data_IF_050613828434
#
_entry.id   IF_050613828434
#
_cell.length_a   1.000
_cell.length_b   1.000
_cell.length_c   1.000
_cell.angle_alpha   90.00
_cell.angle_beta   90.00
_cell.angle_gamma   90.00
#
_symmetry.space_group_name_H-M   'P 1'
#
loop_
_entity.id
_entity.type
_entity.pdbx_description
1 polymer ?
#
# COMPACT_ATOMS: atom_id res chain seq x y z
N UNK A 1 -44.55 20.09 -9.04
CA UNK A 1 -43.37 20.61 -8.39
C UNK A 1 -41.99 20.92 -9.14
N UNK A 2 -41.25 21.31 -10.21
CA UNK A 2 -40.32 21.41 -10.59
C UNK A 2 -40.33 22.30 -11.29
N UNK A 3 -40.85 23.49 -11.37
CA UNK A 3 -40.23 24.52 -12.16
C UNK A 3 -40.89 25.90 -11.04
N UNK A 4 -40.04 26.29 -10.10
CA UNK A 4 -39.90 27.24 -9.30
C UNK A 4 -39.49 28.39 -10.48
N UNK A 5 -40.11 29.40 -11.01
CA UNK A 5 -39.38 30.39 -11.41
C UNK A 5 -38.35 30.14 -12.96
N UNK A 6 -38.87 29.01 -13.53
CA UNK A 6 -38.36 28.99 -15.16
C UNK A 6 -36.95 28.55 -14.88
N UNK A 7 -36.38 27.99 -13.65
CA UNK A 7 -34.99 27.59 -13.43
C UNK A 7 -34.91 25.89 -14.14
N UNK A 8 -33.24 25.70 -15.14
CA UNK A 8 -33.04 24.59 -14.66
C UNK A 8 -32.91 23.58 -13.80
N UNK A 9 -33.10 22.52 -13.16
CA UNK A 9 -32.60 21.75 -12.25
C UNK A 9 -31.23 20.41 -12.92
N UNK A 10 -30.67 20.65 -11.90
CA UNK A 10 -29.22 19.78 -12.76
C UNK A 10 -29.19 18.79 -11.23
N UNK A 11 -28.63 17.80 -11.93
CA UNK A 11 -27.84 16.80 -10.74
C UNK A 11 -26.44 16.45 -11.41
N UNK A 12 -25.63 16.40 -10.43
CA UNK A 12 -23.73 16.54 -10.89
C UNK A 12 -23.82 14.96 -11.01
N UNK A 13 -23.57 14.37 -12.30
CA UNK A 13 -22.78 13.64 -12.64
C UNK A 13 -21.76 12.60 -11.68
N UNK A 14 -21.10 12.81 -11.20
CA UNK A 14 -20.10 12.29 -10.17
C UNK A 14 -20.33 12.97 -8.80
N UNK A 15 -20.13 12.58 -7.46
CA UNK A 15 -19.55 13.27 -6.41
C UNK A 15 -18.17 14.28 -6.37
N UNK A 16 -19.13 15.48 -5.71
CA UNK A 16 -17.65 16.36 -5.33
C UNK A 16 -17.11 16.13 -3.69
N UNK A 17 -15.75 16.49 -3.70
CA UNK A 17 -15.05 16.22 -2.14
C UNK A 17 -15.79 17.45 -1.14
N UNK A 18 -16.20 18.45 -1.81
CA UNK A 18 -16.47 19.68 -1.06
C UNK A 18 -17.44 20.07 -2.15
N UNK A 19 -18.53 21.13 -1.10
CA UNK A 19 -19.12 22.08 -1.80
C UNK A 19 -18.60 23.14 -2.61
N UNK A 20 -17.26 23.52 -2.12
CA UNK A 20 -16.54 24.93 -2.79
C UNK A 20 -16.56 24.70 -4.20
N UNK A 21 -16.48 23.76 -5.30
CA UNK A 21 -16.38 23.81 -6.77
C UNK A 21 -16.89 22.54 -7.31
N UNK A 22 -17.50 23.33 -8.51
CA UNK A 22 -17.86 22.04 -9.27
C UNK A 22 -16.84 21.59 -10.49
N UNK A 23 -15.63 21.83 -10.09
CA UNK A 23 -14.39 21.77 -10.49
C UNK A 23 -14.10 20.26 -11.05
N UNK A 24 -13.07 19.62 -11.61
CA UNK A 24 -12.35 18.59 -12.26
C UNK A 24 -11.67 18.11 -10.96
N UNK A 25 -10.73 19.03 -10.57
CA UNK A 25 -9.85 18.75 -9.31
C UNK A 25 -10.51 18.51 -8.03
N UNK A 26 -11.73 18.94 -7.78
CA UNK A 26 -12.54 18.62 -6.50
C UNK A 26 -13.71 17.60 -6.64
N UNK A 27 -13.39 16.28 -7.84
CA UNK A 27 -14.24 15.79 -8.11
C UNK A 27 -13.84 14.49 -7.15
N UNK A 28 -14.45 13.08 -6.56
CA UNK A 28 -14.22 12.60 -5.16
C UNK A 28 -14.54 11.09 -5.81
N UNK A 29 -15.12 10.88 -6.41
CA UNK A 29 -15.37 9.47 -7.22
C UNK A 29 -15.94 9.70 -8.45
N UNK A 30 -15.83 8.26 -9.22
CA UNK A 30 -16.73 8.50 -10.81
C UNK A 30 -17.75 7.14 -9.97
N UNK A 31 -18.60 7.42 -10.22
CA UNK A 31 -19.94 6.60 -10.61
C UNK A 31 -20.75 6.26 -11.97
N UNK A 32 -20.31 7.56 -12.61
CA UNK A 32 -21.11 7.86 -14.17
C UNK A 32 -20.29 8.30 -15.01
N UNK A 33 -20.57 7.69 -16.12
CA UNK A 33 -19.66 8.36 -17.39
C UNK A 33 -20.74 8.61 -18.49
N UNK A 34 -21.02 9.73 -19.45
CA UNK A 34 -21.83 10.10 -20.18
C UNK A 34 -21.20 10.71 -21.61
N UNK A 35 -22.60 9.93 -22.41
CA UNK A 35 -21.95 11.06 -24.23
C UNK A 35 -23.05 11.05 -24.64
N UNK A 36 -22.65 12.37 -24.68
CA UNK A 36 -24.13 13.31 -25.15
C UNK A 36 -24.24 13.14 -27.17
N UNK A 37 -25.71 12.83 -27.69
CA UNK A 37 -26.27 12.35 -28.93
C UNK A 37 -26.48 13.55 -29.54
N UNK A 38 -26.07 14.67 -30.21
CA UNK A 38 -26.60 15.21 -30.59
C UNK A 38 -27.08 15.11 -32.52
N UNK A 39 -28.10 13.54 -32.38
CA UNK A 39 -28.28 13.47 -33.64
C UNK A 39 -28.78 14.66 -34.68
N UNK A 40 -29.18 15.29 -34.02
CA UNK A 40 -30.16 16.66 -34.80
C UNK A 40 -29.05 17.43 -35.97
N UNK A 41 -27.42 17.48 -35.37
CA UNK A 41 -26.93 18.04 -35.94
C UNK A 41 -26.25 17.49 -37.72
N UNK A 42 -26.82 16.08 -37.60
CA UNK A 42 -26.38 14.81 -38.79
C UNK A 42 -27.74 15.36 -39.98
N UNK A 43 -27.51 15.85 -40.83
CA UNK A 43 -29.05 16.06 -41.60
C UNK A 43 -29.87 14.83 -42.02
N UNK A 44 -28.68 13.85 -41.76
CA UNK A 44 -29.91 12.37 -41.98
C UNK A 44 -30.97 12.03 -40.79
N UNK A 45 -30.56 12.72 -39.74
CA UNK A 45 -31.46 12.20 -38.45
C UNK A 45 -32.00 13.09 -37.71
N UNK A 46 -31.85 14.54 -38.41
CA UNK A 46 -32.62 15.82 -38.33
C UNK A 46 -34.35 15.64 -38.02
N UNK A 47 -34.87 15.03 -38.51
CA UNK A 47 -36.59 14.66 -38.35
C UNK A 47 -36.67 13.10 -37.81
N UNK A 48 -35.82 12.59 -37.00
CA UNK A 48 -35.88 11.45 -36.37
C UNK A 48 -36.76 11.54 -35.31
N UNK A 49 -37.55 10.79 -34.66
CA UNK A 49 -38.10 10.87 -33.54
C UNK A 49 -36.94 10.71 -32.47
N UNK A 50 -36.56 10.40 -31.31
CA UNK A 50 -35.58 10.00 -30.09
C UNK A 50 -35.62 8.62 -30.03
N UNK A 51 -36.88 8.28 -29.48
CA UNK A 51 -36.97 6.87 -29.48
C UNK A 51 -36.01 6.19 -31.11
N UNK A 52 -36.50 6.33 -32.51
CA UNK A 52 -36.25 5.66 -33.45
C UNK A 52 -34.53 5.92 -33.74
N UNK A 53 -34.07 6.72 -33.04
CA UNK A 53 -32.66 6.95 -33.02
C UNK A 53 -31.74 6.03 -32.11
N UNK A 54 -32.99 5.95 -30.65
CA UNK A 54 -32.36 4.93 -29.92
C UNK A 54 -32.46 3.35 -30.44
N UNK A 55 -33.59 3.14 -30.98
CA UNK A 55 -33.42 1.57 -31.66
C UNK A 55 -32.74 1.20 -32.58
N UNK A 56 -31.91 2.60 -33.43
CA UNK A 56 -31.41 2.18 -34.29
C UNK A 56 -29.78 2.11 -33.75
N UNK A 57 -29.71 2.70 -32.46
CA UNK A 57 -28.18 2.82 -31.76
C UNK A 57 -28.37 0.96 -30.87
N UNK A 58 -29.45 0.85 -30.61
CA UNK A 58 -29.54 -0.52 -30.13
C UNK A 58 -29.29 -1.62 -31.00
N UNK A 59 -29.33 -1.24 -32.34
CA UNK A 59 -29.91 -2.48 -33.24
C UNK A 59 -28.42 -2.51 -34.02
N UNK A 60 -27.07 -1.57 -34.25
CA UNK A 60 -25.85 -1.51 -34.47
C UNK A 60 -24.90 -1.54 -33.59
N UNK A 61 -25.32 -0.52 -32.21
CA UNK A 61 -23.71 -0.11 -31.46
C UNK A 61 -23.71 -1.09 -30.72
N UNK A 62 -24.84 -1.15 -29.97
CA UNK A 62 -24.70 -1.57 -28.23
C UNK A 62 -24.74 -2.86 -28.09
N UNK A 63 -23.80 -3.25 -27.61
CA UNK A 63 -23.30 -4.62 -27.10
C UNK A 63 -22.50 -5.24 -28.60
N UNK A 64 -22.19 -4.82 -29.67
CA UNK A 64 -21.21 -5.09 -30.44
C UNK A 64 -20.25 -3.65 -30.75
N UNK A 65 -20.10 -2.77 -30.98
CA UNK A 65 -19.47 -1.59 -30.89
C UNK A 65 -19.15 -0.79 -29.68
N UNK A 66 -20.21 -0.96 -28.59
CA UNK A 66 -19.88 0.11 -27.73
C UNK A 66 -21.14 -0.48 -26.31
N UNK A 67 -20.69 -0.59 -25.16
CA UNK A 67 -21.79 -1.57 -24.31
C UNK A 67 -22.92 -0.76 -24.49
N UNK A 68 -23.92 -1.64 -24.00
CA UNK A 68 -25.23 -0.78 -23.73
C UNK A 68 -25.10 0.20 -22.75
N UNK A 69 -25.87 1.10 -22.73
CA UNK A 69 -25.58 1.85 -21.50
C UNK A 69 -26.78 1.87 -20.41
N UNK A 70 -26.41 2.19 -19.19
CA UNK A 70 -27.36 1.57 -17.70
C UNK A 70 -28.52 2.58 -17.94
N UNK A 71 -28.87 4.15 -18.63
CA UNK A 71 -29.55 4.88 -18.87
C UNK A 71 -29.24 5.25 -20.05
N UNK A 72 -30.57 5.95 -20.10
CA UNK A 72 -30.74 7.15 -21.77
C UNK A 72 -31.43 7.68 -21.09
N UNK A 73 -30.84 8.98 -20.96
CA UNK A 73 -31.63 10.17 -21.07
C UNK A 73 -31.85 11.41 -22.66
N UNK A 74 -33.24 11.18 -22.69
CA UNK A 74 -33.73 11.31 -23.73
C UNK A 74 -35.11 12.82 -23.83
N UNK A 75 -34.94 13.87 -24.83
CA UNK A 75 -35.31 14.65 -25.06
C UNK A 75 -35.62 14.76 -26.82
N UNK A 76 -34.72 16.71 -26.56
CA UNK A 76 -34.53 17.41 -27.99
C UNK A 76 -33.33 16.26 -28.42
N UNK A 77 -32.59 15.88 -27.45
CA UNK A 77 -30.95 15.03 -27.44
C UNK A 77 -31.17 13.55 -26.45
N UNK A 78 -30.11 13.18 -27.23
CA UNK A 78 -29.85 11.48 -26.27
C UNK A 78 -28.60 11.50 -25.74
N UNK A 79 -29.02 11.47 -24.27
CA UNK A 79 -27.25 10.89 -23.49
C UNK A 79 -27.41 9.39 -23.31
N UNK A 80 -26.19 8.80 -23.84
CA UNK A 80 -26.30 7.53 -23.32
C UNK A 80 -25.25 7.55 -21.77
N UNK A 81 -26.07 7.10 -20.52
CA UNK A 81 -25.09 7.60 -19.17
C UNK A 81 -24.88 5.46 -19.05
N UNK A 82 -23.51 5.75 -18.44
CA UNK A 82 -23.01 4.42 -17.99
C UNK A 82 -22.73 4.54 -17.03
N UNK A 83 -23.79 3.70 -15.66
CA UNK A 83 -23.16 3.56 -14.73
C UNK A 83 -22.09 2.92 -14.42
N UNK A 84 -21.21 3.19 -13.10
CA UNK A 84 -19.81 2.13 -12.83
C UNK A 84 -20.35 2.09 -11.13
N UNK A 85 -19.33 0.82 -10.70
CA UNK A 85 -18.67 0.88 -9.55
C UNK A 85 -18.30 1.85 -8.91
N UNK A 86 -18.17 2.24 -8.01
CA UNK A 86 -17.84 3.54 -7.29
C UNK A 86 -16.28 3.16 -7.33
N UNK A 87 -15.49 4.45 -8.21
CA UNK A 87 -14.10 4.55 -8.41
C UNK A 87 -13.89 5.80 -7.76
N UNK A 88 -12.75 5.36 -6.52
CA UNK A 88 -12.04 6.88 -5.59
C UNK A 88 -11.37 7.20 -6.91
N UNK A 89 -11.75 8.47 -6.57
CA UNK A 89 -10.19 9.17 -7.35
C UNK A 89 -9.17 9.58 -6.24
N UNK A 90 -8.16 9.44 -6.28
CA UNK A 90 -6.61 9.94 -5.46
C UNK A 90 -6.82 11.08 -5.53
N UNK A 91 -6.39 11.93 -4.49
CA UNK A 91 -6.13 13.41 -4.22
C UNK A 91 -5.00 13.85 -5.17
N UNK A 92 -4.01 13.22 -5.86
CA UNK A 92 -2.66 13.33 -6.63
C UNK A 92 -2.51 12.78 -7.85
N UNK A 93 -3.48 11.88 -8.05
CA UNK A 93 -3.25 10.75 -9.21
C UNK A 93 -4.91 10.78 -10.31
N UNK A 94 -4.23 11.29 -11.24
CA UNK A 94 -5.62 11.58 -12.22
C UNK A 94 -5.57 10.00 -13.18
N UNK A 95 -5.41 9.04 -12.76
CA UNK A 95 -5.22 7.75 -14.00
C UNK A 95 -6.61 7.27 -14.14
N UNK A 96 -7.17 7.39 -13.10
CA UNK A 96 -8.32 7.05 -13.20
C UNK A 96 -9.51 8.30 -13.73
N UNK A 97 -9.41 9.01 -13.85
CA UNK A 97 -9.92 10.09 -14.58
C UNK A 97 -9.40 10.02 -16.13
N UNK A 98 -8.29 10.29 -16.07
CA UNK A 98 -7.71 9.43 -17.66
C UNK A 98 -8.41 8.58 -18.19
N UNK A 99 -8.67 7.66 -17.63
CA UNK A 99 -9.39 6.50 -17.93
C UNK A 99 -10.50 6.13 -18.19
N UNK A 100 -11.32 7.03 -16.91
CA UNK A 100 -12.81 7.31 -17.31
C UNK A 100 -13.07 8.01 -19.20
N UNK A 101 -12.26 9.21 -18.71
CA UNK A 101 -12.64 9.86 -20.03
C UNK A 101 -11.90 9.63 -21.34
N UNK A 102 -11.19 8.40 -21.51
CA UNK A 102 -10.66 7.82 -22.48
C UNK A 102 -12.00 6.71 -22.84
N UNK A 103 -12.30 6.38 -22.21
CA UNK A 103 -13.60 5.42 -22.20
C UNK A 103 -14.88 5.71 -22.95
N UNK A 104 -15.44 7.46 -22.00
CA UNK A 104 -15.94 8.17 -22.88
C UNK A 104 -15.72 8.42 -24.54
N UNK A 105 -14.47 8.78 -24.61
CA UNK A 105 -14.10 9.58 -25.96
C UNK A 105 -13.97 8.62 -26.76
N UNK A 106 -13.77 7.25 -26.71
CA UNK A 106 -14.04 5.95 -27.79
C UNK A 106 -15.13 5.64 -28.08
N UNK A 107 -16.75 5.78 -26.88
CA UNK A 107 -17.75 5.65 -27.50
C UNK A 107 -18.16 6.64 -28.14
N UNK A 108 -17.63 8.02 -28.15
CA UNK A 108 -18.15 8.83 -28.25
C UNK A 108 -18.13 8.80 -30.16
N UNK A 109 -16.15 8.32 -30.22
CA UNK A 109 -15.42 8.35 -31.55
C UNK A 109 -16.48 7.42 -32.33
N UNK A 110 -16.70 6.01 -31.39
CA UNK A 110 -17.89 5.27 -32.63
C UNK A 110 -19.23 5.92 -32.90
N UNK A 111 -19.67 6.41 -31.98
CA UNK A 111 -20.96 7.02 -32.65
C UNK A 111 -20.85 8.38 -33.25
N UNK A 112 -19.81 9.35 -33.58
CA UNK A 112 -19.51 10.40 -34.32
C UNK A 112 -20.06 10.58 -35.55
N UNK A 113 -21.00 9.76 -36.50
CA UNK A 113 -21.56 9.82 -37.30
C UNK A 113 -23.10 10.17 -36.66
N UNK A 114 -23.62 9.70 -35.61
CA UNK A 114 -24.47 10.31 -35.03
C UNK A 114 -24.64 11.67 -34.24
N UNK A 115 -23.14 12.33 -34.47
CA UNK A 115 -23.05 13.60 -33.94
C UNK A 115 -22.61 13.35 -32.50
N UNK A 116 -22.17 12.71 -31.92
CA UNK A 116 -21.83 11.95 -30.91
C UNK A 116 -20.35 13.32 -30.16
N UNK A 117 -20.49 13.57 -28.51
CA UNK A 117 -19.57 14.35 -28.21
C UNK A 117 -18.98 13.65 -26.45
N UNK A 118 -17.88 13.22 -26.47
CA UNK A 118 -17.68 12.80 -24.70
C UNK A 118 -18.24 13.99 -24.09
N UNK A 119 -18.61 13.64 -22.76
CA UNK A 119 -19.43 14.45 -21.86
C UNK A 119 -18.33 14.73 -20.81
N UNK A 120 -17.45 15.85 -19.91
CA UNK A 120 -16.93 15.73 -19.01
C UNK A 120 -16.90 15.14 -17.75
N UNK A 121 -16.53 14.65 -17.31
CA UNK A 121 -16.78 13.85 -15.84
C UNK A 121 -17.79 14.43 -15.04
N UNK A 122 -16.89 15.96 -14.65
CA UNK A 122 -17.76 16.80 -13.97
C UNK A 122 -18.70 17.41 -14.71
N UNK A 123 -19.53 16.71 -14.98
CA UNK A 123 -20.58 17.60 -15.98
C UNK A 123 -21.98 17.08 -15.11
N UNK A 124 -23.41 17.54 -15.28
CA UNK A 124 -24.59 17.49 -14.93
C UNK A 124 -25.37 16.81 -15.90
N UNK A 125 -26.48 15.99 -15.58
CA UNK A 125 -27.47 15.53 -15.67
C UNK A 125 -28.96 16.53 -15.34
N UNK A 126 -29.59 16.60 -16.15
CA UNK A 126 -30.90 17.48 -16.18
C UNK A 126 -32.13 16.33 -14.89
N UNK A 127 -32.71 16.79 -14.34
CA UNK A 127 -33.60 16.16 -13.45
C UNK A 127 -34.71 15.48 -14.07
N UNK A 128 -34.63 14.14 -14.33
CA UNK A 128 -35.73 13.40 -14.62
C UNK A 128 -37.26 14.05 -14.57
N UNK A 129 -37.90 13.88 -15.30
CA UNK A 129 -39.36 14.28 -15.84
C UNK A 129 -39.17 16.02 -14.99
N UNK A 130 -37.94 17.05 -15.34
CA UNK A 130 -38.37 18.17 -15.16
C UNK A 130 -38.37 18.69 -17.14
N UNK A 131 -38.68 19.50 -16.92
CA UNK A 131 -39.14 20.70 -18.21
C UNK A 131 -37.91 21.42 -18.80
N UNK A 132 -37.48 21.37 -19.75
CA UNK A 132 -36.32 22.50 -20.42
C UNK A 132 -37.21 23.49 -21.00
N UNK A 133 -36.16 24.65 -19.59
CA UNK A 133 -36.42 25.83 -20.09
C UNK A 133 -36.31 26.56 -21.59
N UNK A 134 -35.61 25.92 -22.46
CA UNK A 134 -35.18 26.53 -23.52
C UNK A 134 -36.10 25.88 -24.53
N UNK A 135 -36.39 24.80 -24.69
CA UNK A 135 -37.10 24.18 -25.75
C UNK A 135 -38.58 23.81 -25.37
N UNK A 136 -39.05 23.81 -23.79
CA UNK A 136 -40.74 23.44 -23.71
C UNK A 136 -40.54 21.88 -23.64
N UNK A 137 -39.54 20.82 -24.03
CA UNK A 137 -39.28 19.10 -23.75
C UNK A 137 -39.24 18.76 -22.70
N UNK A 138 -40.23 17.50 -21.97
CA UNK A 138 -39.79 17.15 -20.92
C UNK A 138 -38.65 16.27 -21.19
N UNK A 139 -37.97 15.82 -20.06
CA UNK A 139 -36.99 15.07 -19.64
C UNK A 139 -36.78 13.99 -19.61
N UNK A 140 -37.53 12.85 -20.26
CA UNK A 140 -36.91 11.47 -19.84
C UNK A 140 -35.98 10.51 -19.48
N UNK A 141 -36.25 9.65 -18.82
CA UNK A 141 -34.91 8.55 -18.41
C UNK A 141 -35.49 7.48 -18.77
N UNK A 142 -34.63 6.58 -19.96
CA UNK A 142 -34.97 4.99 -20.11
C UNK A 142 -34.46 4.12 -19.18
N UNK A 143 -34.29 3.65 -18.59
CA UNK A 143 -33.25 2.69 -17.51
C UNK A 143 -33.80 1.40 -17.99
N UNK A 144 -32.82 0.36 -18.88
CA UNK A 144 -32.73 -0.94 -18.74
C UNK A 144 -32.94 -2.00 -17.54
N UNK A 145 -33.67 -3.04 -17.46
CA UNK A 145 -34.50 -3.20 -15.96
C UNK A 145 -33.33 -4.25 -15.53
N UNK A 146 -32.35 -4.78 -16.06
CA UNK A 146 -31.30 -5.37 -15.91
C UNK A 146 -29.63 -4.61 -15.13
N UNK A 147 -29.66 -5.01 -13.97
CA UNK A 147 -28.95 -3.86 -13.45
C UNK A 147 -27.09 -4.41 -13.87
N UNK A 148 -27.26 -3.79 -14.84
CA UNK A 148 -25.67 -3.62 -15.73
C UNK A 148 -24.92 -2.44 -14.81
N UNK A 149 -24.20 -3.01 -13.78
CA UNK A 149 -23.40 -2.10 -13.15
C UNK A 149 -21.94 -2.32 -13.66
N UNK A 150 -21.28 -1.80 -14.63
CA UNK A 150 -19.71 -1.56 -15.21
C UNK A 150 -18.82 -1.08 -14.01
N UNK A 151 -17.60 -1.95 -14.33
CA UNK A 151 -16.30 -1.78 -13.60
C UNK A 151 -15.62 -0.67 -14.45
N UNK A 152 -14.74 0.11 -14.50
CA UNK A 152 -14.26 0.42 -15.02
C UNK A 152 -12.87 -0.17 -15.35
N UNK A 153 -12.46 -1.02 -14.95
CA UNK A 153 -11.73 -2.54 -15.64
C UNK A 153 -12.01 -3.05 -16.67
N UNK A 154 -13.59 -3.44 -16.71
CA UNK A 154 -14.38 -4.32 -17.63
C UNK A 154 -14.57 -3.67 -18.71
N UNK A 155 -15.05 -2.32 -18.83
CA UNK A 155 -14.78 -1.43 -19.59
C UNK A 155 -13.59 -0.88 -20.31
N UNK A 156 -12.35 -0.95 -20.02
CA UNK A 156 -11.20 -0.81 -19.98
C UNK A 156 -10.52 -1.97 -21.10
N UNK A 157 -10.94 -3.42 -20.35
CA UNK A 157 -10.64 -4.48 -21.15
C UNK A 157 -11.57 -5.55 -22.40
N UNK A 158 -12.50 -4.74 -22.63
CA UNK A 158 -13.39 -5.52 -23.41
C UNK A 158 -13.32 -4.26 -24.41
N UNK A 159 -13.62 -2.50 -24.30
CA UNK A 159 -13.75 -1.73 -25.19
C UNK A 159 -12.24 -0.72 -25.73
N UNK A 160 -11.41 -1.15 -24.86
CA UNK A 160 -10.23 -0.40 -24.98
C UNK A 160 -9.23 -1.05 -25.98
N UNK A 161 -8.58 -0.97 -27.16
CA UNK A 161 -7.26 -1.26 -27.81
C UNK A 161 -6.07 -1.45 -26.61
N UNK A 162 -5.52 -2.45 -26.90
CA UNK A 162 -4.28 -2.45 -25.88
C UNK A 162 -3.20 -1.58 -26.28
N UNK A 163 -2.51 -1.18 -25.87
CA UNK A 163 -1.60 -0.50 -25.26
C UNK A 163 -0.31 -0.80 -26.37
N UNK A 164 -0.28 0.18 -27.19
CA UNK A 164 1.13 -0.22 -28.18
C UNK A 164 2.05 -1.18 -27.30
N UNK A 165 2.61 -2.01 -28.42
CA UNK A 165 3.91 -2.67 -27.84
C UNK A 165 5.09 -1.71 -27.61
N UNK A 166 5.46 -0.54 -28.11
CA UNK A 166 6.60 0.25 -27.88
C UNK A 166 5.90 1.12 -26.46
N UNK A 167 4.91 1.38 -25.90
CA UNK A 167 4.52 1.97 -24.83
C UNK A 167 4.81 0.73 -24.04
N UNK A 168 6.35 1.25 -23.12
CA UNK A 168 6.53 0.54 -21.96
C UNK A 168 5.11 0.64 -21.09
N UNK A 169 4.72 -0.37 -20.47
CA UNK A 169 4.01 -0.13 -18.92
C UNK A 169 5.19 -0.06 -18.17
N UNK A 170 5.26 1.09 -17.54
CA UNK A 170 5.83 1.82 -16.55
C UNK A 170 5.59 0.84 -15.28
N UNK A 171 6.74 -0.04 -15.27
CA UNK A 171 6.80 -1.01 -14.05
C UNK A 171 6.49 -0.43 -12.69
N UNK A 172 5.39 -0.38 -12.39
CA UNK A 172 4.96 0.11 -11.16
C UNK A 172 6.31 -0.33 -10.32
N UNK A 173 6.68 0.70 -9.42
CA UNK A 173 8.03 0.75 -8.25
C UNK A 173 8.28 -0.96 -8.43
N UNK A 174 9.41 -1.64 -9.54
CA UNK A 174 9.28 -2.78 -8.11
C UNK A 174 10.52 -2.33 -7.23
N UNK A 175 10.04 -3.07 -6.41
CA UNK A 175 10.41 -3.00 -5.00
C UNK A 175 11.73 -3.24 -5.43
N UNK A 176 13.08 -2.31 -5.35
CA UNK A 176 14.09 -2.49 -5.91
C UNK A 176 14.45 -4.10 -5.26
N UNK A 177 14.92 -5.31 -6.27
CA UNK A 177 15.06 -6.12 -5.44
C UNK A 177 15.27 -6.22 -4.41
N UNK A 178 14.21 -6.83 -3.30
CA UNK A 178 14.44 -6.48 -2.13
C UNK A 178 15.41 -7.32 -2.00
N UNK A 179 17.11 -7.01 -1.41
CA UNK A 179 18.12 -8.00 -0.73
C UNK A 179 17.05 -8.60 -0.30
N UNK A 180 17.28 -10.37 -0.57
CA UNK A 180 16.27 -11.08 0.19
C UNK A 180 16.49 -11.34 1.50
N UNK A 181 15.88 -10.29 2.39
CA UNK A 181 15.77 -10.12 3.66
C UNK A 181 14.69 -11.27 4.20
N UNK A 182 15.92 -12.53 4.67
CA UNK A 182 14.81 -13.23 5.06
C UNK A 182 13.95 -12.69 5.83
N UNK A 183 12.86 -12.85 5.92
CA UNK A 183 11.75 -12.05 6.61
C UNK A 183 11.39 -13.06 7.41
N UNK A 184 11.53 -12.83 8.27
CA UNK A 184 11.33 -13.62 10.29
C UNK A 184 9.73 -13.67 10.03
N UNK A 185 8.77 -14.85 8.94
CA UNK A 185 7.68 -15.36 8.32
C UNK A 185 7.80 -16.35 10.12
N UNK A 186 6.16 -16.93 10.12
CA UNK A 186 6.08 -18.33 11.10
C UNK A 186 6.59 -19.39 10.20
N UNK A 187 6.74 -19.29 8.90
CA UNK A 187 7.50 -20.43 8.32
C UNK A 187 8.77 -20.74 8.41
N UNK A 188 9.41 -19.83 8.14
CA UNK A 188 11.12 -19.75 8.36
C UNK A 188 11.38 -19.92 9.70
N UNK A 189 10.57 -18.85 10.31
CA UNK A 189 11.29 -19.87 12.23
C UNK A 189 10.75 -20.70 12.41
N UNK A 190 9.70 -21.37 12.30
CA UNK A 190 9.20 -22.99 12.19
C UNK A 190 9.90 -23.96 11.97
N UNK A 191 10.34 -23.82 10.33
CA UNK A 191 11.42 -24.59 9.46
C UNK A 191 12.53 -24.28 10.20
N UNK A 192 12.91 -23.23 10.87
CA UNK A 192 14.62 -23.30 11.76
C UNK A 192 14.26 -24.41 12.87
N UNK A 193 13.43 -23.97 13.85
CA UNK A 193 12.47 -24.56 14.46
C UNK A 193 13.34 -26.20 14.56
N UNK A 194 12.24 -26.95 13.38
CA UNK A 194 12.48 -28.19 13.06
C UNK A 194 14.04 -28.39 13.18
N UNK A 195 14.86 -27.88 12.28
CA UNK A 195 16.04 -28.15 12.13
C UNK A 195 17.03 -27.85 13.55
N UNK A 196 16.79 -26.91 14.35
CA UNK A 196 17.44 -26.61 15.41
C UNK A 196 17.01 -28.27 16.76
N UNK A 197 15.48 -28.81 16.71
CA UNK A 197 15.10 -30.00 17.46
C UNK A 197 15.80 -31.41 16.51
N UNK A 198 16.44 -31.00 15.59
CA UNK A 198 16.84 -32.45 14.63
C UNK A 198 18.46 -32.15 15.17
N UNK A 199 19.36 -31.17 16.04
CA UNK A 199 20.32 -31.21 16.50
C UNK A 199 20.13 -30.89 17.96
N UNK A 200 19.29 -31.03 18.46
CA UNK A 200 18.96 -30.90 20.16
C UNK A 200 19.01 -32.53 20.80
N UNK A 201 18.23 -33.46 19.09
CA UNK A 201 18.26 -34.77 19.25
C UNK A 201 19.82 -35.33 19.13
N UNK A 202 20.56 -35.28 18.31
CA UNK A 202 21.84 -35.33 17.86
C UNK A 202 22.67 -35.29 19.12
N UNK A 203 22.56 -34.47 19.63
CA UNK A 203 23.42 -33.59 21.15
C UNK A 203 23.24 -34.79 22.43
N UNK A 204 21.10 -34.84 22.27
CA UNK A 204 20.77 -35.68 23.44
C UNK A 204 21.06 -37.40 23.09
N UNK A 205 21.35 -37.70 22.22
CA UNK A 205 21.94 -38.87 21.96
C UNK A 205 23.16 -38.87 22.34
N UNK A 206 23.95 -38.23 21.70
CA UNK A 206 25.65 -37.93 21.68
C UNK A 206 26.06 -38.19 23.44
N UNK A 207 24.63 -37.40 24.44
CA UNK A 207 25.55 -37.90 25.87
C UNK A 207 24.14 -39.10 26.56
N UNK A 208 23.83 -39.69 25.79
CA UNK A 208 22.76 -41.04 26.27
C UNK A 208 21.36 -40.49 26.66
N UNK A 209 20.94 -39.05 26.83
CA UNK A 209 19.80 -38.77 27.61
C UNK A 209 18.45 -38.81 26.63
N UNK A 210 17.68 -39.44 27.62
CA UNK A 210 16.34 -40.13 26.95
C UNK A 210 14.86 -39.13 27.37
N UNK A 211 14.97 -37.97 28.45
CA UNK A 211 13.73 -37.79 29.09
C UNK A 211 13.48 -36.82 28.66
N UNK A 212 13.77 -35.79 27.30
CA UNK A 212 13.01 -35.08 26.35
C UNK A 212 12.63 -35.89 25.07
N UNK A 213 12.64 -36.87 24.72
CA UNK A 213 11.90 -37.34 23.85
C UNK A 213 10.50 -37.25 23.22
N UNK A 214 10.15 -37.38 24.76
CA UNK A 214 8.41 -36.58 24.35
C UNK A 214 8.09 -35.46 23.95
N UNK A 215 8.51 -34.73 25.07
CA UNK A 215 9.14 -33.27 24.48
C UNK A 215 9.35 -33.34 23.09
N UNK A 216 10.42 -33.53 22.84
CA UNK A 216 10.50 -32.89 21.51
C UNK A 216 9.83 -33.68 20.33
N UNK A 217 9.26 -34.60 20.62
CA UNK A 217 8.18 -35.00 19.51
C UNK A 217 6.84 -34.32 19.54
N UNK A 218 6.44 -33.87 20.52
CA UNK A 218 5.84 -33.11 20.78
C UNK A 218 5.90 -31.98 20.35
N UNK A 219 6.94 -31.03 20.34
CA UNK A 219 7.43 -29.93 19.60
C UNK A 219 7.56 -30.27 18.13
N UNK A 220 8.18 -30.79 17.46
CA UNK A 220 8.48 -31.49 16.15
C UNK A 220 7.22 -31.33 15.39
N UNK A 221 6.06 -32.06 16.09
CA UNK A 221 4.79 -32.67 15.79
C UNK A 221 4.14 -30.66 15.40
N UNK A 222 4.21 -30.83 16.27
CA UNK A 222 3.68 -28.89 16.35
C UNK A 222 4.15 -27.63 15.45
N UNK A 223 5.54 -27.94 15.11
CA UNK A 223 5.75 -27.24 14.54
C UNK A 223 5.78 -27.30 12.98
N UNK A 224 6.05 -28.58 12.53
CA UNK A 224 5.09 -29.32 11.01
C UNK A 224 3.75 -28.43 11.21
N UNK A 225 2.75 -28.59 11.61
CA UNK A 225 1.94 -28.09 11.79
C UNK A 225 1.57 -26.35 11.63
N UNK A 226 2.22 -26.04 12.30
CA UNK A 226 2.65 -24.62 12.78
C UNK A 226 3.33 -23.96 11.28
N UNK A 227 4.19 -24.51 10.63
CA UNK A 227 4.75 -24.45 9.24
C UNK A 227 3.88 -24.13 8.05
N UNK A 228 3.15 -25.24 8.16
CA UNK A 228 1.80 -25.87 6.70
C UNK A 228 0.34 -24.86 7.22
N UNK A 229 0.22 -24.90 8.29
CA UNK A 229 -0.74 -23.93 8.62
C UNK A 229 -0.62 -22.35 7.96
N UNK A 230 0.74 -21.93 8.08
CA UNK A 230 1.44 -20.56 7.90
C UNK A 230 1.48 -20.28 6.26
N UNK A 231 1.45 -21.59 5.85
CA UNK A 231 2.08 -21.52 4.40
C UNK A 231 0.76 -21.99 3.35
N UNK A 232 -0.25 -22.19 3.70
CA UNK A 232 -1.64 -23.04 3.39
C UNK A 232 -2.62 -22.88 3.75
N UNK A 233 -3.00 -21.85 4.84
CA UNK A 233 -4.03 -21.24 5.20
C UNK A 233 -4.68 -22.38 6.49
N UNK A 234 -5.31 -23.21 5.79
CA UNK A 234 -5.83 -24.22 6.88
C UNK A 234 -5.54 -25.58 6.54
N UNK A 235 -5.86 -25.92 8.03
CA UNK A 235 -5.18 -27.68 8.10
C UNK A 235 -5.93 -28.21 7.57
N UNK A 236 -5.61 -29.22 6.88
CA UNK A 236 -6.44 -30.79 6.15
C UNK A 236 -5.70 -32.07 6.98
N UNK A 237 -6.83 -32.59 7.00
CA UNK A 237 -6.61 -34.33 7.59
C UNK A 237 -5.18 -35.18 6.40
N UNK A 238 -5.03 -34.43 5.78
CA UNK A 238 -3.74 -35.23 5.11
C UNK A 238 -2.58 -34.31 5.90
N UNK A 239 -2.71 -32.81 6.32
CA UNK A 239 -1.43 -32.50 6.61
C UNK A 239 -1.35 -32.81 8.27
N UNK A 240 -2.34 -33.72 9.08
CA UNK A 240 -2.44 -34.31 10.26
C UNK A 240 -1.63 -35.09 10.10
N UNK A 241 -1.64 -35.92 9.15
CA UNK A 241 -1.17 -37.29 9.03
C UNK A 241 0.39 -37.29 8.66
N UNK A 242 0.66 -36.09 7.59
CA UNK A 242 2.11 -35.72 7.32
C UNK A 242 2.60 -35.45 8.62
N UNK A 243 2.45 -34.62 9.44
CA UNK A 243 2.80 -34.42 10.72
C UNK A 243 3.20 -35.55 11.59
N UNK A 244 2.41 -36.23 11.75
CA UNK A 244 2.55 -37.48 12.27
C UNK A 244 3.69 -38.97 11.97
N UNK A 245 3.47 -38.20 10.38
CA UNK A 245 4.90 -39.20 10.01
C UNK A 245 6.19 -38.87 10.26
N UNK A 246 6.22 -37.27 9.71
CA UNK A 246 7.33 -36.36 9.91
C UNK A 246 7.73 -36.66 11.51
N UNK A 247 7.20 -36.69 12.90
CA UNK A 247 7.03 -36.74 13.67
C UNK A 247 7.40 -38.34 14.23
N UNK A 248 7.20 -39.07 13.88
CA UNK A 248 7.76 -40.46 13.57
C UNK A 248 8.93 -40.91 13.08
N UNK A 249 9.18 -40.07 11.87
CA UNK A 249 10.66 -40.33 11.20
C UNK A 249 11.52 -39.70 12.17
N UNK A 250 11.58 -38.70 12.91
CA UNK A 250 11.82 -38.08 13.53
C UNK A 250 12.63 -38.62 15.31
N UNK A 251 11.38 -39.51 15.55
CA UNK A 251 11.35 -40.30 16.70
C UNK A 251 12.43 -41.55 16.82
N UNK A 252 12.42 -42.14 15.38
CA UNK A 252 13.45 -43.29 14.83
C UNK A 252 14.57 -43.01 15.70
N UNK A 253 15.17 -41.57 14.81
CA UNK A 253 16.58 -41.62 14.95
C UNK A 253 16.85 -41.07 16.33
N UNK A 254 16.10 -41.51 17.76
CA UNK A 254 16.81 -41.40 18.64
C UNK A 254 17.26 -43.01 19.55
N UNK A 255 18.21 -42.90 20.13
CA UNK A 255 19.26 -44.22 20.48
C UNK A 255 18.13 -44.97 21.20
N UNK A 256 16.98 -44.73 22.31
CA UNK A 256 15.48 -45.16 22.44
C UNK A 256 14.05 -44.31 21.80
N UNK A 257 14.05 -44.63 20.48
CA UNK A 257 12.31 -44.10 19.82
C UNK A 257 11.35 -44.52 21.57
N UNK A 258 10.58 -43.69 21.44
CA UNK A 258 9.03 -43.51 21.71
C UNK A 258 8.38 -44.69 21.75
N UNK A 259 7.66 -45.55 21.79
CA UNK A 259 6.72 -46.26 20.99
C UNK A 259 5.91 -45.64 20.17
N UNK A 260 5.59 -46.25 18.74
CA UNK A 260 5.33 -45.21 17.68
C UNK A 260 3.80 -44.63 18.23
N UNK A 261 3.33 -45.44 18.75
CA UNK A 261 1.72 -45.67 18.75
C UNK A 261 1.10 -44.95 20.08
N UNK A 262 2.26 -44.78 21.03
CA UNK A 262 2.25 -43.98 22.11
C UNK A 262 2.23 -42.62 21.82
N UNK A 263 3.44 -42.61 21.37
CA UNK A 263 3.92 -41.30 21.07
C UNK A 263 2.76 -40.47 20.12
N UNK A 264 2.67 -41.03 18.96
CA UNK A 264 1.06 -40.66 18.25
C UNK A 264 -0.31 -40.26 18.81
N UNK A 265 -0.67 -40.79 20.11
CA UNK A 265 -1.61 -40.97 20.73
C UNK A 265 -1.36 -39.24 21.46
N UNK A 266 0.00 -39.27 22.28
CA UNK A 266 0.52 -38.43 23.32
C UNK A 266 0.06 -36.87 22.48
N UNK A 267 0.90 -36.95 21.36
CA UNK A 267 0.96 -35.26 21.20
C UNK A 267 -0.28 -35.23 20.15
N UNK A 268 -1.20 -36.09 20.24
CA UNK A 268 -2.84 -35.91 19.35
C UNK A 268 -3.22 -34.63 19.33
N UNK A 269 -2.97 -33.96 20.59
CA UNK A 269 -3.47 -32.67 20.86
C UNK A 269 -3.10 -31.54 19.94
N UNK A 270 -1.87 -31.66 19.44
CA UNK A 270 -1.95 -30.45 18.47
C UNK A 270 -2.70 -30.55 17.09
N UNK A 271 -3.10 -31.42 16.64
CA UNK A 271 -3.92 -31.44 15.83
C UNK A 271 -5.14 -30.93 16.17
N UNK A 272 -5.94 -30.24 16.81
CA UNK A 272 -6.84 -29.23 17.81
C UNK A 272 -6.43 -28.17 18.03
N UNK A 273 -4.96 -27.85 19.01
CA UNK A 273 -4.23 -26.88 19.03
C UNK A 273 -3.05 -26.45 18.81
N UNK A 274 -2.40 -25.74 17.83
CA UNK A 274 -1.14 -25.33 17.71
C UNK A 274 -0.60 -24.46 18.49
N UNK A 275 0.12 -24.53 18.98
CA UNK A 275 0.99 -23.91 19.79
C UNK A 275 2.29 -22.69 19.20
N UNK A 276 2.18 -21.49 19.76
CA UNK A 276 2.96 -20.41 19.00
C UNK A 276 4.04 -20.00 20.34
N UNK A 277 4.99 -20.85 20.68
CA UNK A 277 6.14 -21.08 21.63
C UNK A 277 6.95 -19.49 21.70
N UNK A 278 7.17 -19.10 22.45
CA UNK A 278 8.50 -17.48 22.64
C UNK A 278 9.76 -18.61 23.42
N UNK A 279 10.41 -18.37 22.80
CA UNK A 279 12.37 -18.73 23.02
C UNK A 279 12.37 -19.30 24.19
N UNK A 280 12.48 -18.43 24.98
CA UNK A 280 12.10 -18.58 26.97
C UNK A 280 11.44 -19.94 27.42
N UNK A 281 10.48 -19.63 26.83
CA UNK A 281 8.83 -20.85 27.01
C UNK A 281 9.83 -22.29 26.53
N UNK A 282 10.63 -22.23 25.50
CA UNK A 282 11.18 -23.50 24.52
C UNK A 282 12.87 -23.95 25.17
N UNK A 283 13.08 -22.91 25.98
CA UNK A 283 14.31 -23.07 26.32
C UNK A 283 14.12 -23.76 27.91
N UNK A 284 13.27 -23.33 28.40
CA UNK A 284 12.58 -24.29 29.78
C UNK A 284 11.97 -25.12 29.86
N UNK A 285 11.50 -25.34 28.60
CA UNK A 285 10.54 -26.48 28.03
C UNK A 285 11.27 -27.93 28.30
N UNK A 286 12.74 -27.33 27.47
CA UNK A 286 13.81 -28.39 26.82
C UNK A 286 14.83 -28.64 28.26
N UNK A 287 14.73 -27.35 28.98
CA UNK A 287 15.72 -27.27 30.08
C UNK A 287 17.14 -27.06 29.51
N UNK A 288 17.38 -26.47 28.02
CA UNK A 288 18.45 -25.66 27.81
C UNK A 288 18.88 -24.52 28.34
N UNK A 289 20.48 -24.05 28.36
CA UNK A 289 20.89 -23.07 28.64
C UNK A 289 20.99 -22.16 27.08
N UNK A 290 20.82 -21.31 27.65
CA UNK A 290 22.03 -20.28 26.23
C UNK A 290 22.75 -20.34 25.76
N UNK A 291 24.18 -20.85 26.87
CA UNK A 291 25.42 -21.09 26.52
C UNK A 291 25.21 -22.30 25.61
N UNK A 292 24.24 -23.17 25.54
CA UNK A 292 24.64 -24.57 25.16
C UNK A 292 23.46 -24.68 24.21
N UNK A 293 22.44 -23.45 23.81
CA UNK A 293 22.02 -22.98 22.44
C UNK A 293 22.90 -22.78 21.34
N UNK A 294 23.87 -21.81 21.92
CA UNK A 294 25.12 -21.31 21.02
C UNK A 294 26.12 -22.48 20.55
N UNK A 295 26.56 -22.85 21.74
CA UNK A 295 27.29 -24.16 21.24
C UNK A 295 26.45 -25.25 20.27
N UNK A 296 25.40 -25.35 20.59
CA UNK A 296 24.89 -26.33 19.19
C UNK A 296 24.59 -25.30 17.72
N UNK A 297 25.04 -24.47 17.63
CA UNK A 297 24.79 -23.31 16.54
C UNK A 297 23.11 -23.14 16.49
N UNK A 298 22.18 -23.32 17.56
CA UNK A 298 20.95 -23.34 17.05
C UNK A 298 20.39 -22.21 16.20
N UNK A 299 19.75 -21.74 14.66
CA UNK A 299 19.30 -20.83 14.40
C UNK A 299 18.22 -20.23 14.93
N UNK A 300 17.02 -20.53 15.79
CA UNK A 300 15.93 -20.28 16.25
C UNK A 300 15.85 -19.88 17.42
N UNK A 301 16.08 -20.93 18.43
CA UNK A 301 15.93 -21.31 19.84
C UNK A 301 17.34 -20.15 20.04
N UNK A 302 17.33 -18.79 20.13
CA UNK A 302 18.14 -18.42 20.98
C UNK A 302 18.27 -17.33 21.74
N UNK A 303 18.61 -16.98 22.26
CA UNK A 303 18.63 -15.41 23.40
C UNK A 303 18.16 -14.09 22.85
N UNK A 304 16.58 -14.38 23.09
CA UNK A 304 15.82 -13.10 23.00
C UNK A 304 17.03 -11.27 23.77
N UNK A 305 17.00 -10.54 22.64
CA UNK A 305 17.73 -8.95 23.06
C UNK A 305 16.58 -8.63 23.98
N UNK A 306 17.25 -7.72 25.00
CA UNK A 306 16.38 -7.09 25.69
C UNK A 306 16.16 -5.47 25.20
N UNK A 307 15.12 -4.70 25.38
CA UNK A 307 14.90 -3.65 25.02
C UNK A 307 15.69 -2.25 24.38
N UNK A 308 16.45 -2.89 25.29
CA UNK A 308 17.30 -1.70 25.95
C UNK A 308 18.92 -2.20 24.72
N UNK A 309 18.91 -3.15 24.28
CA UNK A 309 19.78 -3.36 23.41
C UNK A 309 18.98 -3.32 22.07
N UNK A 310 18.02 -3.64 21.35
CA UNK A 310 17.40 -3.62 20.70
C UNK A 310 17.20 -1.86 20.11
N UNK A 311 17.11 -0.97 21.42
CA UNK A 311 17.29 0.30 21.12
C UNK A 311 18.69 0.55 21.07
N UNK A 312 19.43 0.39 21.17
CA UNK A 312 21.23 0.77 21.12
C UNK A 312 21.49 0.22 19.96
N UNK A 313 21.36 -0.88 18.76
CA UNK A 313 21.28 -1.19 17.57
C UNK A 313 20.75 -0.73 16.63
N UNK A 314 19.02 -0.36 17.30
CA UNK A 314 18.48 0.81 16.22
C UNK A 314 19.12 2.41 16.28
N UNK A 315 19.16 2.96 17.63
CA UNK A 315 20.10 4.07 17.29
C UNK A 315 21.59 3.97 16.37
N UNK A 316 22.13 2.89 16.88
CA UNK A 316 23.45 2.39 16.10
C UNK A 316 23.90 2.48 14.30
N UNK A 317 22.44 1.86 14.14
CA UNK A 317 22.16 2.14 12.50
C UNK A 317 21.92 2.72 11.80
N UNK A 318 20.88 4.15 12.69
CA UNK A 318 20.53 5.40 12.11
C UNK A 318 20.88 6.10 12.44
N UNK A 319 21.75 6.16 13.13
CA UNK A 319 22.77 7.68 13.20
C UNK A 319 23.35 8.88 12.50
N UNK A 320 23.62 7.89 11.02
CA UNK A 320 23.70 9.12 9.98
C UNK A 320 22.58 9.41 9.31
N UNK A 321 21.29 8.62 8.93
CA UNK A 321 19.97 9.15 8.91
C UNK A 321 19.50 9.90 9.61
N UNK A 322 19.69 10.13 11.07
CA UNK A 322 19.25 11.43 12.54
C UNK A 322 20.28 12.37 12.31
N UNK A 323 21.82 12.07 11.90
CA UNK A 323 22.17 13.30 12.17
C UNK A 323 21.64 14.15 10.67
N UNK A 324 21.77 13.64 9.87
CA UNK A 324 20.63 14.48 8.53
C UNK A 324 20.14 15.12 8.69
N UNK A 325 18.58 14.07 9.33
CA UNK A 325 17.46 14.50 9.98
C UNK A 325 17.08 16.17 10.49
N UNK A 326 18.56 15.88 11.51
CA UNK A 326 18.98 17.31 12.49
C UNK A 326 19.79 18.03 11.88
N UNK A 327 20.60 18.37 10.73
CA UNK A 327 20.93 19.20 9.86
C UNK A 327 19.80 20.10 8.81
N UNK A 328 19.19 19.02 8.56
CA UNK A 328 17.38 19.68 7.54
C UNK A 328 16.77 20.09 8.38
N UNK A 329 16.40 19.88 9.84
CA UNK A 329 15.93 20.76 10.86
C UNK A 329 16.22 22.17 11.09
N UNK A 330 17.57 22.20 11.36
CA UNK A 330 18.50 23.33 11.60
C UNK A 330 18.54 24.06 10.37
N UNK A 331 18.37 23.99 8.91
CA UNK A 331 17.89 24.30 7.94
C UNK A 331 16.55 25.29 7.87
N UNK A 332 15.80 24.27 8.14
CA UNK A 332 14.49 24.38 7.84
C UNK A 332 13.77 25.95 8.67
N UNK A 333 14.77 25.47 10.11
CA UNK A 333 14.35 26.94 10.96
C UNK A 333 15.27 28.11 10.67
N UNK A 334 16.56 28.10 9.11
CA UNK A 334 17.12 29.27 9.75
C UNK A 334 18.06 28.93 10.56
N UNK A 335 18.06 28.13 11.50
CA UNK A 335 19.36 28.18 12.41
C UNK A 335 20.76 27.12 12.03
N UNK A 336 21.81 28.06 12.39
CA UNK A 336 22.97 26.93 12.00
C UNK A 336 23.37 25.75 12.84
N UNK A 337 24.06 25.00 12.89
CA UNK A 337 24.55 23.97 13.89
C UNK A 337 25.43 24.54 14.62
N UNK A 338 26.06 24.22 15.52
CA UNK A 338 26.50 24.46 16.51
C UNK A 338 28.12 24.88 16.26
N UNK A 339 28.39 23.83 15.14
CA UNK A 339 29.94 23.69 14.72
C UNK A 339 29.53 25.19 13.46
N UNK A 340 28.85 25.34 13.08
CA UNK A 340 29.25 26.29 11.71
C UNK A 340 28.80 27.99 12.81
N UNK A 341 28.18 27.84 13.94
CA UNK A 341 28.06 28.93 14.85
C UNK A 341 29.36 29.18 15.32
N UNK A 342 30.20 28.42 16.03
CA UNK A 342 31.23 28.55 16.86
C UNK A 342 32.56 28.87 15.44
N UNK A 343 32.03 28.06 14.03
CA UNK A 343 33.16 28.46 13.42
C UNK A 343 33.16 30.37 12.39
N UNK A 344 31.83 30.84 12.31
CA UNK A 344 31.72 31.86 12.29
C UNK A 344 32.31 33.03 13.26
N UNK A 345 31.68 32.61 14.21
CA UNK A 345 32.33 33.59 15.72
C UNK A 345 33.93 33.40 15.76
N UNK A 346 34.42 32.13 15.38
CA UNK A 346 35.75 32.59 15.37
C UNK A 346 36.18 33.20 14.18
N UNK A 347 35.47 33.42 13.00
CA UNK A 347 35.86 33.80 12.12
C UNK A 347 35.81 35.41 12.32
N UNK A 348 34.68 35.84 12.68
CA UNK A 348 34.58 37.59 13.47
C UNK A 348 35.52 37.95 14.05
N UNK A 349 35.90 36.79 15.59
CA UNK A 349 36.53 36.84 16.34
C UNK A 349 38.32 37.22 15.87
N UNK A 350 39.12 36.39 14.81
CA UNK A 350 40.29 36.66 13.70
C UNK A 350 40.05 37.93 13.15
N UNK A 351 38.89 38.68 12.70
CA UNK A 351 38.70 39.78 11.76
C UNK A 351 38.70 41.10 12.58
N UNK A 352 38.51 40.59 13.79
CA UNK A 352 38.12 41.93 14.98
C UNK A 352 39.46 41.78 15.67
N UNK A 353 40.61 41.03 15.94
CA UNK A 353 41.89 40.81 16.37
C UNK A 353 42.89 41.54 15.22
N UNK A 354 42.51 41.21 13.71
CA UNK A 354 43.50 41.75 12.83
C UNK A 354 42.88 43.49 12.63
N UNK A 355 41.96 43.81 13.38
CA UNK A 355 41.93 44.94 13.15
C UNK A 355 41.98 45.93 14.50
N UNK A 356 43.05 45.16 15.10
CA UNK A 356 43.42 45.71 16.11
C UNK A 356 42.71 45.68 17.67
N UNK A 357 41.35 45.35 18.19
CA UNK A 357 40.94 45.39 18.69
C UNK A 357 41.01 44.20 20.15
N UNK A 358 41.36 44.69 21.38
CA UNK A 358 41.27 43.84 22.60
C UNK A 358 39.87 42.93 22.67
N UNK A 359 41.03 42.04 23.26
CA UNK A 359 39.99 40.96 23.72
C UNK A 359 39.25 41.11 24.79
N UNK A 360 38.64 41.87 25.45
CA UNK A 360 38.31 42.92 26.24
C UNK A 360 36.53 43.21 25.47
N UNK A 361 37.61 44.29 24.77
CA UNK A 361 36.00 44.79 23.16
C UNK A 361 35.44 43.62 22.90
N UNK A 362 36.33 42.87 21.85
CA UNK A 362 35.60 41.94 21.40
C UNK A 362 34.20 41.03 22.15
N UNK A 363 34.81 40.37 23.52
CA UNK A 363 33.61 39.96 23.82
C UNK A 363 32.34 40.97 24.59
N UNK A 364 32.68 41.91 24.60
CA UNK A 364 31.43 42.84 24.73
C UNK A 364 30.67 43.02 23.62
N UNK A 365 31.56 43.38 22.63
CA UNK A 365 31.25 43.44 21.38
C UNK A 365 29.82 42.43 20.60
N UNK A 366 31.09 41.32 20.80
CA UNK A 366 29.82 39.74 20.52
C UNK A 366 29.00 39.65 20.96
N UNK A 367 28.51 40.13 22.40
CA UNK A 367 28.18 39.44 23.79
C UNK A 367 28.33 38.34 24.10
N UNK A 368 29.46 37.97 23.89
CA UNK A 368 29.85 36.34 24.42
C UNK A 368 30.54 36.42 25.79
N UNK A 369 30.68 35.30 26.53
CA UNK A 369 31.26 35.46 27.57
C UNK A 369 32.81 35.51 27.66
N UNK A 370 33.60 35.87 28.45
CA UNK A 370 34.88 36.71 28.47
C UNK A 370 35.31 35.42 28.40
N UNK A 371 35.18 33.75 29.07
CA UNK A 371 36.13 32.58 28.76
C UNK A 371 35.61 31.81 27.41
N UNK A 372 34.16 32.21 26.61
CA UNK A 372 33.99 31.82 25.25
C UNK A 372 35.35 32.59 24.39
N UNK A 373 35.41 33.59 24.55
CA UNK A 373 36.18 34.84 24.11
C UNK A 373 37.74 34.04 23.80
N UNK A 374 38.05 34.26 25.12
CA UNK A 374 39.85 33.40 25.45
C UNK A 374 39.48 31.70 25.18
N UNK A 375 38.96 30.72 24.72
CA UNK A 375 38.94 29.84 24.43
C UNK A 375 39.10 29.50 23.09
N UNK A 376 38.59 30.62 22.30
CA UNK A 376 38.38 30.83 20.84
C UNK A 376 39.29 31.51 20.21
N UNK A 377 40.06 32.54 20.95
CA UNK A 377 41.58 32.98 20.71
C UNK A 377 42.51 32.04 21.15
N UNK A 378 42.61 31.20 22.00
CA UNK A 378 43.56 29.31 22.07
C UNK A 378 43.28 29.15 20.77
N UNK A 379 42.37 28.46 20.60
CA UNK A 379 41.95 28.13 19.64
C UNK A 379 42.66 28.16 18.04
N UNK A 380 42.61 29.73 17.88
CA UNK A 380 42.81 30.09 16.49
C UNK A 380 44.60 30.14 16.66
N UNK A 381 45.01 30.20 17.53
CA UNK A 381 46.81 30.47 17.83
C UNK A 381 47.09 28.91 17.84
N UNK A 382 46.08 27.95 18.28
CA UNK A 382 46.99 26.92 18.32
C UNK A 382 46.84 25.82 16.77
N UNK A 383 45.77 26.49 16.03
CA UNK A 383 45.88 26.15 14.73
C UNK A 383 46.66 27.18 13.77
N UNK A 384 47.19 27.95 14.16
CA UNK A 384 48.38 29.46 13.30
C UNK A 384 47.63 29.90 12.38
N UNK A 385 46.34 30.32 12.95
CA UNK A 385 45.46 31.61 12.02
C UNK A 385 45.48 32.79 12.57
N UNK A 386 46.23 33.01 13.69
CA UNK A 386 46.49 34.40 14.45
C UNK A 386 47.73 34.63 15.04
#
# INVERSE_FOLDING_TARGET
MNSKDKEDLFISLNPFRTMKSGARSNLFCINAMAVDVDYKKKRIFKDLEPFQVIQLLEDEFFDKRIPTPTHIEYGNQIRLIYCVETCYIPKHKDNVLILARRISEVFADELKDFGAEKQNIESYIRVPNSINSKNGTTVKIFKYENSIRYTLRELQELWLEELPKWYKKKKGRVKANNKVVKLHNVFTLNSNRIRDLEKIQEWLNGIGQTEFRVRLNFLYRNFTLVKIKYQNGKLTEEDFNYAEEQMLKFNSKFIEPCRPHVIARNTRNVNTNQYLYKNETLANYLELSWEKCEELGLESIYKPKTQQEWNKDYYKKNDKARAKEYKDKLKAQGKLSKKEEVKQRRAKIKDLLEQGLTQKNIYELLNISKRTCINDVSYLKEQGLI
#
